data_IF_484879879177
#
_entry.id   IF_484879879177
#
_cell.length_a   1.000
_cell.length_b   1.000
_cell.length_c   1.000
_cell.angle_alpha   90.00
_cell.angle_beta   90.00
_cell.angle_gamma   90.00
#
_symmetry.space_group_name_H-M   'P 1'
#
loop_
_entity.id
_entity.type
_entity.pdbx_description
1 polymer ?
#
# COMPACT_ATOMS: atom_id res chain seq x y z
N UNK A 1 30.91 13.31 -26.52
CA UNK A 1 29.85 14.30 -26.58
C UNK A 1 28.52 14.03 -26.06
N UNK A 2 28.62 14.40 -24.85
CA UNK A 2 27.29 14.34 -24.40
C UNK A 2 26.13 14.97 -24.51
N UNK A 3 24.93 14.45 -25.52
CA UNK A 3 24.19 15.60 -25.53
C UNK A 3 23.14 16.40 -24.25
N UNK A 4 23.03 17.28 -23.97
CA UNK A 4 22.48 17.97 -23.28
C UNK A 4 20.66 16.69 -23.10
N UNK A 5 20.60 16.31 -21.76
CA UNK A 5 18.99 16.27 -21.99
C UNK A 5 17.79 17.32 -22.06
N UNK A 6 17.59 17.77 -22.99
CA UNK A 6 16.37 18.75 -22.94
C UNK A 6 15.94 19.23 -21.68
N UNK A 7 15.58 20.08 -20.78
CA UNK A 7 14.77 20.37 -19.65
C UNK A 7 13.42 20.59 -20.00
N UNK A 8 12.78 18.49 -19.61
CA UNK A 8 11.36 18.58 -19.83
C UNK A 8 11.27 19.43 -18.92
N UNK A 9 9.58 19.93 -18.42
CA UNK A 9 8.87 19.70 -17.82
C UNK A 9 8.58 18.99 -16.73
N UNK A 10 8.59 19.00 -15.68
CA UNK A 10 8.49 17.81 -14.41
C UNK A 10 7.11 17.66 -14.85
N UNK A 11 6.91 15.66 -15.06
CA UNK A 11 5.73 15.21 -15.35
C UNK A 11 4.61 14.93 -14.67
N UNK A 12 5.04 15.68 -13.85
CA UNK A 12 3.86 16.07 -12.45
C UNK A 12 3.28 17.36 -12.96
N UNK A 13 2.09 17.61 -12.74
CA UNK A 13 1.25 18.94 -13.36
C UNK A 13 1.87 20.28 -11.88
N UNK A 14 1.44 21.09 -11.84
CA UNK A 14 1.96 22.34 -10.33
C UNK A 14 0.80 22.13 -9.63
N UNK A 15 -0.28 21.65 -9.81
CA UNK A 15 -1.86 21.40 -8.91
C UNK A 15 -1.09 20.40 -7.71
N UNK A 16 -0.07 19.28 -8.13
CA UNK A 16 0.35 18.47 -6.84
C UNK A 16 1.02 18.88 -5.87
N UNK A 17 1.25 21.15 -5.49
CA UNK A 17 1.60 21.08 -4.43
C UNK A 17 0.40 21.50 -3.69
N UNK A 18 -1.10 21.85 -4.48
CA UNK A 18 -1.88 22.14 -3.58
C UNK A 18 -2.51 20.97 -2.72
N UNK A 19 -2.75 21.38 -1.18
CA UNK A 19 -3.65 20.29 -0.83
C UNK A 19 -4.62 19.62 -1.62
N UNK A 20 -4.83 18.60 -0.85
CA UNK A 20 -5.83 17.59 -1.21
C UNK A 20 -5.10 16.15 -1.59
N UNK A 21 -5.81 15.53 -2.47
CA UNK A 21 -5.27 13.42 -2.52
C UNK A 21 -5.44 13.54 -3.97
N UNK A 22 -4.26 12.85 -4.78
CA UNK A 22 -3.64 13.23 -6.02
C UNK A 22 -3.54 11.57 -6.31
N UNK A 23 -4.11 11.10 -7.01
CA UNK A 23 -3.97 9.74 -7.55
C UNK A 23 -3.39 9.75 -9.14
N UNK A 24 -2.32 8.78 -9.43
CA UNK A 24 -1.65 8.90 -10.59
C UNK A 24 -1.32 7.21 -10.96
N UNK A 25 -1.47 6.74 -12.31
CA UNK A 25 -1.31 5.11 -12.58
C UNK A 25 -0.20 5.15 -13.12
N UNK A 26 0.67 4.42 -13.19
CA UNK A 26 2.00 4.29 -13.84
C UNK A 26 2.05 3.33 -15.07
N UNK A 27 1.45 4.68 -16.45
CA UNK A 27 1.45 3.75 -17.85
C UNK A 27 2.46 3.85 -18.34
N UNK A 28 3.67 2.85 -19.08
CA UNK A 28 4.46 3.10 -19.94
C UNK A 28 5.57 4.28 -19.55
N UNK A 29 5.73 4.33 -18.07
CA UNK A 29 6.91 5.19 -17.18
C UNK A 29 6.33 6.31 -17.13
N UNK A 30 4.97 6.78 -17.56
CA UNK A 30 4.52 8.18 -17.02
C UNK A 30 3.42 8.12 -15.90
N UNK A 31 3.09 9.15 -15.31
CA UNK A 31 2.10 9.59 -13.87
C UNK A 31 0.88 9.68 -14.99
N UNK A 32 -0.15 8.47 -15.11
CA UNK A 32 -1.41 9.25 -15.97
C UNK A 32 -2.28 9.49 -14.72
N UNK A 33 -2.76 10.82 -14.52
CA UNK A 33 -3.85 11.77 -13.11
C UNK A 33 -5.21 10.20 -13.60
N UNK A 34 -5.80 9.51 -12.26
CA UNK A 34 -6.99 9.16 -12.19
C UNK A 34 -8.26 9.59 -11.74
N UNK A 35 -8.84 10.25 -12.79
CA UNK A 35 -10.25 10.81 -12.77
C UNK A 35 -10.68 10.49 -10.88
N UNK A 36 -11.15 11.65 -10.17
CA UNK A 36 -11.73 11.67 -8.82
C UNK A 36 -12.68 10.11 -8.84
N UNK A 37 -13.48 10.40 -9.98
CA UNK A 37 -14.58 9.52 -9.65
C UNK A 37 -14.31 7.94 -9.77
N UNK A 38 -12.75 7.51 -10.09
CA UNK A 38 -12.41 6.38 -9.70
C UNK A 38 -11.28 5.68 -8.60
N UNK A 39 -11.44 7.22 -7.80
CA UNK A 39 -10.76 7.02 -6.11
C UNK A 39 -10.90 5.72 -6.30
N UNK A 40 -10.01 5.04 -5.23
CA UNK A 40 -10.38 3.79 -4.65
C UNK A 40 -10.70 2.30 -5.45
N UNK A 41 -10.58 2.71 -6.96
CA UNK A 41 -10.18 1.75 -8.14
C UNK A 41 -8.88 1.36 -8.14
N UNK A 42 -7.95 -0.20 -7.98
CA UNK A 42 -6.62 -0.32 -8.21
C UNK A 42 -6.77 -1.55 -9.37
N UNK A 43 -6.10 -1.42 -10.51
CA UNK A 43 -5.89 -2.81 -11.33
C UNK A 43 -4.55 -3.20 -10.52
N UNK A 44 -4.81 -4.50 -10.54
CA UNK A 44 -4.12 -5.76 -9.70
C UNK A 44 -2.81 -6.04 -10.22
N UNK A 45 -3.18 -5.46 -12.10
CA UNK A 45 -1.98 -5.86 -12.80
C UNK A 45 -0.78 -4.46 -12.87
N UNK A 46 -1.09 -3.29 -12.01
CA UNK A 46 -0.63 -2.29 -12.17
C UNK A 46 0.33 -1.85 -10.97
N UNK A 47 0.91 -0.72 -10.75
CA UNK A 47 1.51 0.21 -10.17
C UNK A 47 0.72 1.67 -10.00
N UNK A 48 0.77 2.42 -8.72
CA UNK A 48 -0.24 3.54 -8.65
C UNK A 48 1.18 4.65 -7.34
N UNK A 49 0.87 6.07 -8.36
CA UNK A 49 1.55 6.70 -7.14
C UNK A 49 0.18 7.90 -6.23
N UNK A 50 0.13 7.53 -5.13
CA UNK A 50 -0.78 7.88 -4.21
C UNK A 50 -0.59 9.57 -2.98
N UNK A 51 -0.16 10.53 -3.68
CA UNK A 51 -0.14 11.74 -2.57
C UNK A 51 -1.06 12.06 -2.16
N UNK A 52 -1.14 12.13 -0.60
CA UNK A 52 -1.76 12.69 -0.21
C UNK A 52 -1.13 14.22 1.05
N UNK A 53 -1.45 15.67 -0.15
CA UNK A 53 -0.79 16.76 0.54
C UNK A 53 -1.96 17.21 1.29
N UNK A 54 -1.45 17.11 3.05
CA UNK A 54 -2.40 17.78 4.14
C UNK A 54 -1.94 19.01 3.89
N UNK A 55 -2.72 19.57 5.20
CA UNK A 55 -2.37 20.87 5.74
C UNK A 55 -0.68 21.12 6.39
N UNK A 56 -0.30 22.05 6.61
CA UNK A 56 1.00 22.67 7.44
C UNK A 56 1.79 21.69 7.55
N UNK A 57 2.26 20.93 6.02
CA UNK A 57 3.50 20.34 4.99
C UNK A 57 3.51 18.89 5.54
N UNK A 58 2.34 18.63 6.19
CA UNK A 58 2.45 17.12 6.29
C UNK A 58 1.78 16.25 4.99
N UNK A 59 2.63 16.07 4.53
CA UNK A 59 2.16 14.96 3.33
C UNK A 59 3.06 13.61 3.62
N UNK A 60 2.26 13.03 2.41
CA UNK A 60 2.53 11.40 2.45
C UNK A 60 2.33 10.98 1.01
N UNK A 61 3.33 10.27 0.60
CA UNK A 61 3.38 9.57 -0.91
C UNK A 61 3.16 8.37 -0.45
N UNK A 62 2.74 7.50 -1.22
CA UNK A 62 2.46 6.18 -1.30
C UNK A 62 2.61 5.98 -2.75
N UNK A 63 3.58 4.67 -2.67
CA UNK A 63 3.42 3.69 -4.30
C UNK A 63 2.83 2.14 -4.02
N UNK A 64 1.80 2.55 -4.46
CA UNK A 64 1.11 0.96 -4.64
C UNK A 64 1.53 0.16 -5.38
N UNK A 65 1.46 -1.20 -5.39
CA UNK A 65 1.84 -1.97 -6.03
C UNK A 65 0.91 -3.19 -6.08
N UNK A 66 -0.05 -3.62 -7.71
CA UNK A 66 -0.44 -4.44 -7.58
C UNK A 66 0.47 -5.58 -7.84
N UNK A 67 -0.64 -6.87 -7.09
CA UNK A 67 -0.12 -8.26 -7.00
C UNK A 67 0.52 -9.17 -7.88
N UNK A 68 0.10 -8.29 -9.38
CA UNK A 68 -0.01 -8.89 -11.04
C UNK A 68 1.34 -7.64 -11.61
N UNK A 69 1.56 -6.43 -10.73
CA UNK A 69 2.30 -5.58 -11.66
C UNK A 69 3.29 -6.32 -11.74
N UNK A 70 4.15 -5.52 -12.64
CA UNK A 70 5.41 -6.17 -13.71
C UNK A 70 6.54 -5.64 -12.87
N UNK A 71 7.91 -5.94 -13.18
CA UNK A 71 9.04 -5.22 -12.87
C UNK A 71 9.36 -3.66 -13.26
N UNK A 72 8.46 -3.58 -13.99
CA UNK A 72 9.20 -1.94 -15.49
C UNK A 72 8.20 -1.10 -14.90
N UNK A 73 6.31 -1.74 -14.66
CA UNK A 73 5.66 -0.69 -13.99
C UNK A 73 6.33 -0.52 -12.31
N UNK A 74 6.65 -1.60 -11.65
CA UNK A 74 7.25 -0.77 -10.16
C UNK A 74 8.16 -0.02 -10.21
N UNK A 75 9.42 -0.34 -11.55
CA UNK A 75 10.69 0.67 -11.51
C UNK A 75 10.10 1.48 -11.82
N UNK A 76 9.09 1.81 -12.76
CA UNK A 76 8.25 3.34 -13.65
C UNK A 76 7.60 4.23 -11.87
N UNK A 77 6.93 3.30 -11.30
CA UNK A 77 6.81 3.89 -9.79
C UNK A 77 7.56 4.07 -9.28
N UNK A 78 8.86 3.60 -8.78
CA UNK A 78 9.91 4.44 -7.72
C UNK A 78 10.38 5.49 -8.43
N UNK A 79 11.02 5.34 -10.13
CA UNK A 79 11.19 6.56 -10.33
C UNK A 79 10.43 7.94 -10.07
N UNK A 80 9.15 7.37 -10.62
CA UNK A 80 7.99 8.70 -10.68
C UNK A 80 8.20 8.67 -9.34
N UNK A 81 7.87 8.49 -7.97
CA UNK A 81 8.19 8.71 -6.75
C UNK A 81 9.28 9.43 -5.99
N UNK A 82 10.44 9.63 -6.83
CA UNK A 82 11.69 10.32 -6.44
C UNK A 82 11.59 11.25 -7.21
N UNK A 83 11.28 11.77 -8.35
CA UNK A 83 10.78 13.17 -8.88
C UNK A 83 9.63 13.73 -8.22
N UNK A 84 9.05 12.74 -7.74
CA UNK A 84 7.46 13.53 -7.15
C UNK A 84 8.35 14.39 -5.75
N UNK A 85 8.44 13.37 -5.45
CA UNK A 85 9.43 13.38 -3.59
C UNK A 85 10.20 14.88 -3.98
N UNK A 86 11.07 15.17 -4.69
CA UNK A 86 11.99 16.25 -5.08
C UNK A 86 11.44 17.73 -5.34
N UNK A 87 10.70 16.77 -6.14
CA UNK A 87 9.35 18.40 -6.52
C UNK A 87 8.73 18.89 -5.51
N UNK A 88 8.12 17.98 -4.65
CA UNK A 88 7.95 18.89 -3.24
C UNK A 88 8.64 19.08 -1.81
N UNK A 89 10.27 19.10 -2.43
CA UNK A 89 11.22 19.52 -1.43
C UNK A 89 11.58 18.24 -0.15
N UNK A 90 11.83 16.59 -0.93
CA UNK A 90 11.81 15.47 0.58
C UNK A 90 11.37 15.49 1.18
N UNK A 91 10.05 16.64 1.52
CA UNK A 91 9.18 16.78 2.49
C UNK A 91 8.26 15.48 3.27
N UNK A 92 7.92 14.85 1.97
CA UNK A 92 6.88 13.59 1.97
C UNK A 92 6.96 12.68 2.82
N UNK A 93 6.47 11.98 4.02
CA UNK A 93 6.68 10.67 4.17
C UNK A 93 6.93 10.03 3.25
N UNK A 94 7.18 8.60 2.41
CA UNK A 94 7.27 7.63 1.84
C UNK A 94 7.10 6.63 2.28
N UNK A 95 5.55 5.76 1.55
CA UNK A 95 5.02 4.41 2.13
C UNK A 95 5.11 3.45 0.78
N UNK A 96 5.39 2.61 0.74
CA UNK A 96 5.50 1.10 0.43
C UNK A 96 4.28 -0.01 0.21
N UNK A 97 3.63 0.35 -0.33
CA UNK A 97 1.92 -0.63 0.06
C UNK A 97 1.70 -1.40 -1.49
N UNK A 98 1.82 -2.81 -0.46
CA UNK A 98 1.59 -3.91 -1.37
C UNK A 98 0.04 -4.16 -1.35
N UNK A 99 -0.94 -4.59 -2.38
CA UNK A 99 -2.00 -5.00 -2.74
C UNK A 99 -2.71 -6.32 -1.54
N UNK A 100 -3.52 -5.69 -1.17
CA UNK A 100 -4.20 -6.20 0.51
C UNK A 100 -3.30 -6.44 1.36
N UNK A 101 -1.82 -5.80 1.50
CA UNK A 101 -1.28 -5.66 2.97
C UNK A 101 -0.93 -3.65 3.50
N UNK A 102 -1.86 -2.84 2.84
CA UNK A 102 -2.03 -1.69 2.43
C UNK A 102 -2.14 -1.19 4.12
N UNK A 103 -1.39 0.11 4.59
CA UNK A 103 -1.38 0.91 5.86
C UNK A 103 -2.74 0.93 5.72
N UNK A 104 -3.01 1.64 7.35
CA UNK A 104 -4.33 2.21 7.51
C UNK A 104 -4.81 3.82 7.65
N UNK A 105 -3.22 3.99 6.84
CA UNK A 105 -3.26 5.39 6.28
C UNK A 105 -3.48 5.50 5.32
N UNK A 106 -2.83 4.75 4.10
CA UNK A 106 -3.44 4.55 2.98
C UNK A 106 -4.89 4.40 2.56
N UNK A 107 -5.27 3.27 3.68
CA UNK A 107 -6.71 2.99 3.30
C UNK A 107 -7.49 4.16 4.13
N UNK A 108 -7.15 5.07 5.24
CA UNK A 108 -8.16 5.91 5.55
C UNK A 108 -8.49 7.15 4.03
N UNK A 109 -7.62 7.14 3.03
CA UNK A 109 -8.29 7.87 1.66
C UNK A 109 -9.20 7.76 1.11
N UNK A 110 -9.75 6.49 1.63
CA UNK A 110 -10.74 5.59 0.55
C UNK A 110 -11.92 4.80 1.52
N UNK A 111 -12.92 6.07 1.90
CA UNK A 111 -14.09 5.71 2.85
C UNK A 111 -15.07 4.78 1.94
N UNK A 112 -15.05 4.12 1.39
CA UNK A 112 -15.77 3.11 0.32
C UNK A 112 -15.20 2.21 -0.16
N UNK A 113 -14.03 2.10 1.12
CA UNK A 113 -12.77 0.48 0.55
C UNK A 113 -12.43 0.98 -0.80
N UNK A 114 -11.65 -0.18 -1.23
CA UNK A 114 -10.69 -0.66 -2.04
C UNK A 114 -11.58 -1.38 -3.02
N UNK A 115 -11.46 -1.30 -3.84
CA UNK A 115 -12.14 -2.44 -5.39
C UNK A 115 -10.62 -2.86 -6.36
N UNK A 116 -10.24 -4.24 -6.26
CA UNK A 116 -9.14 -5.04 -7.03
C UNK A 116 -10.16 -4.84 -8.03
N UNK A 117 -9.20 -4.72 -9.35
CA UNK A 117 -9.83 -5.04 -11.11
C UNK A 117 -8.75 -5.53 -11.29
N UNK A 118 -9.02 -6.99 -11.79
CA UNK A 118 -8.08 -7.60 -13.09
C UNK A 118 -8.46 -7.45 -14.67
N UNK A 119 -7.20 -6.65 -15.30
CA UNK A 119 -7.65 -6.45 -16.86
C UNK A 119 -8.01 -7.81 -17.21
N UNK A 120 -9.63 -7.80 -17.00
CA UNK A 120 -9.94 -8.87 -18.64
C UNK A 120 -9.54 -8.10 -19.82
N UNK A 121 -8.11 -9.11 -20.22
CA UNK A 121 -7.96 -9.19 -21.59
C UNK A 121 -9.08 -9.36 -22.63
N UNK A 122 -10.22 -8.10 -22.68
CA UNK A 122 -11.04 -8.32 -23.82
C UNK A 122 -10.50 -8.88 -24.86
N UNK A 123 -10.44 -10.10 -25.56
CA UNK A 123 -10.21 -10.39 -26.83
C UNK A 123 -10.73 -9.35 -27.59
N UNK A 124 -9.81 -8.92 -28.36
CA UNK A 124 -10.31 -7.64 -29.56
C UNK A 124 -11.38 -8.25 -30.41
N UNK A 125 -12.51 -7.96 -30.48
CA UNK A 125 -13.53 -7.92 -31.41
C UNK A 125 -13.05 -8.81 -32.50
N UNK A 126 -12.58 -9.80 -32.56
CA UNK A 126 -13.02 -10.75 -34.12
C UNK A 126 -14.28 -10.21 -34.84
N UNK A 127 -13.93 -9.17 -35.77
CA UNK A 127 -14.45 -9.13 -36.93
C UNK A 127 -15.44 -10.23 -37.20
N UNK A 128 -16.48 -10.30 -37.38
CA UNK A 128 -17.57 -11.15 -37.35
C UNK A 128 -17.27 -10.96 -38.95
N UNK A 129 -16.41 -11.86 -39.57
CA UNK A 129 -16.51 -11.69 -41.03
C UNK A 129 -17.89 -12.58 -41.51
N UNK A 130 -18.70 -11.80 -42.17
CA UNK A 130 -19.93 -12.82 -42.13
C UNK A 130 -19.64 -13.66 -43.32
N UNK A 131 -20.11 -14.25 -43.10
CA UNK A 131 -20.41 -16.20 -43.83
C UNK A 131 -21.07 -15.68 -44.62
N UNK A 132 -20.73 -14.83 -46.37
CA UNK A 132 -21.75 -15.03 -47.05
C UNK A 132 -20.71 -15.08 -48.23
N UNK A 133 -20.88 -16.08 -49.35
CA UNK A 133 -20.19 -16.03 -50.86
C UNK A 133 -18.62 -16.88 -50.59
N UNK A 134 -19.12 -18.15 -50.66
CA UNK A 134 -17.86 -18.64 -52.20
C UNK A 134 -18.85 -20.40 -52.36
N UNK A 135 -18.67 -20.32 -53.69
CA UNK A 135 -19.46 -21.89 -54.38
C UNK A 135 -18.27 -22.82 -54.16
N UNK A 136 -18.33 -23.49 -53.58
CA UNK A 136 -17.29 -24.84 -54.30
C UNK A 136 -17.85 -25.55 -56.05
N UNK A 137 -17.05 -24.98 -56.53
CA UNK A 137 -16.89 -25.62 -57.57
C UNK A 137 -15.69 -26.68 -57.63
N UNK A 138 -16.24 -28.23 -57.55
CA UNK A 138 -15.76 -29.40 -57.85
C UNK A 138 -14.74 -29.96 -59.33
N UNK A 139 -13.86 -29.92 -59.45
CA UNK A 139 -13.16 -30.70 -60.98
C UNK A 139 -12.32 -31.33 -60.40
N UNK A 140 -12.21 -33.06 -60.63
CA UNK A 140 -11.80 -34.35 -60.78
C UNK A 140 -10.89 -34.05 -61.68
N UNK A 141 -9.73 -34.42 -62.00
CA UNK A 141 -8.76 -34.99 -62.55
C UNK A 141 -7.79 -35.83 -62.30
N UNK A 142 -7.83 -36.91 -62.46
CA UNK A 142 -6.96 -38.28 -62.71
C UNK A 142 -5.59 -38.87 -62.08
N UNK A 143 -5.46 -40.02 -61.66
CA UNK A 143 -4.79 -40.86 -61.22
C UNK A 143 -3.54 -41.19 -62.31
N UNK A 144 -2.47 -41.51 -62.39
CA UNK A 144 -1.38 -42.94 -62.47
C UNK A 144 0.16 -42.51 -61.50
N UNK A 145 0.87 -43.27 -60.99
CA UNK A 145 0.59 -45.03 -61.00
C UNK A 145 1.79 -45.46 -60.11
N UNK A 146 2.10 -46.40 -59.32
CA UNK A 146 3.38 -47.17 -59.00
C UNK A 146 4.05 -47.25 -57.02
N UNK A 147 3.38 -48.37 -56.87
CA UNK A 147 3.63 -49.35 -56.30
C UNK A 147 4.44 -49.14 -54.59
N UNK A 148 4.22 -49.44 -53.96
CA UNK A 148 5.17 -50.40 -53.01
C UNK A 148 4.99 -50.09 -51.49
N UNK A 149 4.48 -51.17 -50.80
CA UNK A 149 4.68 -51.53 -49.10
C UNK A 149 4.05 -50.15 -48.08
N UNK A 150 3.68 -50.80 -46.99
CA UNK A 150 3.43 -50.53 -45.77
C UNK A 150 4.57 -50.34 -44.84
N UNK A 151 4.23 -49.80 -43.62
CA UNK A 151 3.30 -50.17 -42.42
C UNK A 151 2.80 -48.60 -41.43
N UNK A 152 1.92 -48.84 -40.32
CA UNK A 152 0.87 -49.22 -40.06
C UNK A 152 0.20 -47.83 -39.13
N UNK A 153 -1.07 -47.74 -38.91
CA UNK A 153 -2.00 -46.58 -38.46
C UNK A 153 -1.59 -46.32 -36.68
N UNK A 154 -0.79 -45.19 -36.37
CA UNK A 154 -0.89 -44.61 -34.93
C UNK A 154 -2.38 -43.62 -34.96
N UNK A 155 -3.12 -43.85 -34.17
CA UNK A 155 -4.31 -43.32 -33.44
C UNK A 155 -4.18 -41.71 -32.90
N UNK A 156 -4.66 -41.04 -32.73
CA UNK A 156 -4.74 -39.61 -31.75
C UNK A 156 -6.18 -39.81 -31.68
N UNK A 157 -6.91 -40.00 -31.02
CA UNK A 157 -8.69 -40.05 -30.01
C UNK A 157 -8.21 -38.40 -29.49
N UNK A 158 -8.81 -37.27 -30.07
CA UNK A 158 -8.82 -35.82 -28.83
C UNK A 158 -9.86 -36.31 -28.66
N UNK A 159 -10.21 -36.46 -27.12
CA UNK A 159 -11.09 -36.45 -26.27
C UNK A 159 -11.49 -35.06 -25.99
N UNK A 160 -12.90 -34.52 -25.94
CA UNK A 160 -13.27 -33.56 -25.45
C UNK A 160 -14.18 -34.05 -23.93
N UNK A 161 -13.69 -33.41 -22.88
CA UNK A 161 -14.37 -33.05 -21.35
C UNK A 161 -14.90 -32.19 -21.08
N UNK A 162 -15.68 -32.03 -20.55
CA UNK A 162 -17.28 -31.22 -20.74
C UNK A 162 -17.82 -30.16 -19.86
N UNK A 163 -18.36 -29.30 -20.62
CA UNK A 163 -19.50 -28.34 -20.49
C UNK A 163 -19.61 -28.08 -18.60
N UNK A 164 -20.33 -26.93 -18.00
CA UNK A 164 -20.49 -26.77 -16.82
C UNK A 164 -22.08 -26.59 -17.38
N UNK A 165 -22.73 -26.92 -16.24
CA UNK A 165 -24.73 -26.72 -16.40
C UNK A 165 -24.95 -25.18 -15.93
N UNK A 166 -25.86 -24.63 -16.79
CA UNK A 166 -27.14 -23.52 -16.10
C UNK A 166 -28.34 -24.29 -16.65
N UNK A 167 -28.99 -24.16 -15.39
CA UNK A 167 -30.60 -24.93 -15.47
C UNK A 167 -31.49 -24.07 -14.95
N UNK A 168 -32.75 -23.67 -15.68
CA UNK A 168 -33.74 -23.20 -15.05
C UNK A 168 -34.28 -21.17 -15.27
N UNK A 169 -34.93 -21.10 -16.15
CA UNK A 169 -36.16 -21.70 -16.64
C UNK A 169 -37.13 -20.51 -16.93
N UNK A 170 -37.82 -20.25 -18.10
CA UNK A 170 -39.22 -19.73 -18.28
C UNK A 170 -39.52 -18.59 -18.40
N UNK A 171 -39.98 -18.47 -19.96
CA UNK A 171 -40.31 -16.76 -20.02
C UNK A 171 -40.28 -16.62 -21.40
N UNK A 172 -41.38 -17.15 -22.35
CA UNK A 172 -40.90 -16.81 -24.02
C UNK A 172 -41.95 -15.77 -23.82
N UNK A 173 -41.65 -14.57 -24.30
CA UNK A 173 -42.51 -13.20 -25.29
C UNK A 173 -41.54 -13.22 -26.49
N UNK A 174 -42.20 -13.21 -27.50
CA UNK A 174 -41.42 -12.07 -28.94
C UNK A 174 -43.00 -11.42 -29.78
N UNK A 175 -42.74 -10.45 -29.81
CA UNK A 175 -43.88 -9.67 -30.96
C UNK A 175 -42.90 -8.26 -30.71
N UNK A 176 -42.75 -7.36 -31.52
CA UNK A 176 -42.08 -7.29 -32.74
C UNK A 176 -41.56 -6.54 -33.69
N UNK A 177 -41.05 -6.35 -34.59
CA UNK A 177 -40.09 -5.88 -35.57
C UNK A 177 -40.24 -4.55 -35.41
N UNK A 178 -39.19 -3.74 -35.98
CA UNK A 178 -39.48 -2.73 -36.11
C UNK A 178 -38.12 -1.40 -36.49
N UNK A 179 -38.16 -0.86 -38.06
CA UNK A 179 -37.67 -1.14 -38.93
C UNK A 179 -35.93 0.03 -38.56
N UNK A 180 -35.18 -0.04 -39.46
CA UNK A 180 -33.48 0.67 -39.28
C UNK A 180 -34.14 2.30 -39.81
N UNK A 181 -33.42 3.16 -39.12
CA UNK A 181 -33.33 4.17 -39.91
C UNK A 181 -31.24 5.01 -39.85
N UNK A 182 -30.73 4.95 -40.47
CA UNK A 182 -29.32 5.56 -40.79
C UNK A 182 -29.17 6.93 -40.79
N UNK A 183 -28.61 7.83 -39.54
CA UNK A 183 -28.24 9.03 -39.40
C UNK A 183 -27.32 9.43 -38.82
N UNK A 184 -25.90 9.57 -39.09
CA UNK A 184 -24.81 10.28 -38.25
C UNK A 184 -25.02 11.89 -38.96
N UNK A 185 -24.87 12.20 -37.52
CA UNK A 185 -24.07 13.65 -37.92
C UNK A 185 -22.96 13.96 -37.26
N UNK A 186 -22.05 14.71 -38.03
CA UNK A 186 -20.77 15.19 -37.31
C UNK A 186 -21.06 16.63 -36.93
N UNK A 187 -20.61 17.50 -36.22
CA UNK A 187 -21.03 18.86 -35.84
C UNK A 187 -19.69 19.23 -34.47
N UNK A 188 -18.76 19.61 -34.92
CA UNK A 188 -18.14 21.04 -34.01
C UNK A 188 -19.16 21.72 -33.94
N UNK A 189 -19.14 22.90 -32.19
CA UNK A 189 -18.28 23.62 -31.57
C UNK A 189 -18.68 23.75 -30.03
N UNK A 190 -17.61 23.83 -29.45
CA UNK A 190 -17.79 25.51 -28.08
C UNK A 190 -18.34 25.58 -26.90
N UNK A 191 -18.01 25.61 -26.35
CA UNK A 191 -18.62 26.21 -25.31
C UNK A 191 -18.79 25.86 -23.76
N UNK A 192 -17.91 26.46 -23.14
CA UNK A 192 -17.70 26.20 -21.39
C UNK A 192 -17.12 26.31 -20.51
N UNK A 193 -15.80 26.04 -20.14
CA UNK A 193 -14.79 25.93 -19.22
C UNK A 193 -15.43 25.94 -18.11
N UNK A 194 -16.60 25.44 -17.33
CA UNK A 194 -17.03 25.72 -15.93
C UNK A 194 -15.70 25.25 -15.10
N UNK A 195 -15.44 26.42 -14.14
CA UNK A 195 -14.74 26.38 -12.94
C UNK A 195 -15.02 25.25 -11.83
N UNK A 196 -14.23 23.75 -12.14
CA UNK A 196 -14.32 22.88 -11.35
C UNK A 196 -13.54 23.24 -9.74
N UNK A 197 -13.90 23.94 -9.42
CA UNK A 197 -13.60 24.92 -7.91
C UNK A 197 -14.91 23.33 -7.29
N UNK A 198 -14.24 22.46 -7.35
CA UNK A 198 -15.07 21.42 -5.82
C UNK A 198 -14.70 22.07 -4.67
N UNK A 199 -15.72 22.66 -3.62
CA UNK A 199 -15.72 23.18 -2.62
C UNK A 199 -16.37 21.75 -2.16
N UNK A 200 -14.80 21.37 -1.16
CA UNK A 200 -15.44 19.79 -0.44
C UNK A 200 -15.75 20.23 0.51
N UNK A 201 -17.38 19.19 0.15
CA UNK A 201 -18.69 19.37 1.15
C UNK A 201 -18.27 18.70 2.34
N UNK A 202 -18.67 18.94 3.97
CA UNK A 202 -18.14 18.89 5.27
C UNK A 202 -19.20 18.06 5.18
N UNK A 203 -18.83 16.31 5.02
CA UNK A 203 -20.11 15.33 5.44
C UNK A 203 -19.75 14.03 4.92
N UNK A 204 -18.52 13.24 4.93
CA UNK A 204 -18.45 12.12 4.66
C UNK A 204 -17.14 11.72 5.40
N UNK A 205 -16.65 11.15 6.52
CA UNK A 205 -15.54 11.00 6.96
C UNK A 205 -14.51 9.84 6.30
N UNK A 206 -13.14 10.40 6.46
CA UNK A 206 -11.81 9.24 5.64
C UNK A 206 -12.55 7.84 6.38
N UNK A 207 -11.94 6.51 5.38
CA UNK A 207 -12.43 5.44 5.34
C UNK A 207 -11.15 5.86 7.20
N UNK A 208 -12.21 5.00 8.30
CA UNK A 208 -11.45 5.51 9.67
C UNK A 208 -10.24 4.60 9.70
N UNK A 209 -8.90 5.42 10.06
CA UNK A 209 -7.39 4.40 10.42
C UNK A 209 -8.07 3.78 12.04
N UNK A 210 -8.13 2.44 11.90
CA UNK A 210 -8.22 1.42 12.63
C UNK A 210 -7.39 0.75 12.98
N UNK A 211 -6.21 0.86 14.10
CA UNK A 211 -5.35 0.37 14.52
C UNK A 211 -5.21 -0.13 16.05
N UNK A 212 -4.81 -1.86 16.26
CA UNK A 212 -4.36 -1.91 17.67
C UNK A 212 -3.11 -2.52 18.16
N UNK A 213 -2.48 -1.62 19.07
CA UNK A 213 -1.23 -2.06 19.22
C UNK A 213 -1.26 -2.44 20.46
N UNK A 214 -0.42 -3.67 20.75
CA UNK A 214 -0.34 -4.10 21.97
C UNK A 214 1.12 -3.20 22.71
N UNK A 215 0.78 -3.56 23.72
CA UNK A 215 2.14 -2.31 24.70
C UNK A 215 2.51 -3.63 25.66
N UNK A 216 3.57 -4.12 25.09
CA UNK A 216 3.91 -4.65 25.83
C UNK A 216 5.66 -5.02 26.15
N UNK A 217 5.98 -5.22 27.83
CA UNK A 217 7.58 -5.63 28.11
C UNK A 217 7.51 -5.08 29.89
N UNK A 218 8.70 -5.32 30.19
CA UNK A 218 8.87 -4.89 31.59
C UNK A 218 10.25 -3.56 31.66
N UNK A 219 11.38 -3.59 31.20
CA UNK A 219 11.97 -2.42 30.94
C UNK A 219 12.39 -2.02 29.16
N UNK A 220 12.21 -2.91 28.13
CA UNK A 220 12.14 -2.59 26.88
C UNK A 220 10.54 -2.97 26.19
N UNK A 221 9.45 -2.06 26.39
CA UNK A 221 8.42 -1.82 25.98
C UNK A 221 8.07 -1.29 25.23
N UNK A 222 7.68 -1.88 24.33
CA UNK A 222 7.33 -2.24 22.71
C UNK A 222 5.64 -1.93 22.64
N UNK A 223 5.20 -1.27 21.85
CA UNK A 223 3.90 -1.41 21.04
C UNK A 223 4.21 -2.18 19.59
N UNK A 224 3.41 -3.21 19.46
CA UNK A 224 3.44 -4.23 18.60
C UNK A 224 1.76 -4.13 17.98
N UNK A 225 2.04 -3.73 16.73
CA UNK A 225 0.74 -3.80 15.85
C UNK A 225 0.33 -5.38 16.12
N UNK A 226 -1.21 -5.25 15.87
CA UNK A 226 -1.93 -6.52 16.36
C UNK A 226 -2.91 -6.67 15.70
N UNK A 227 -3.77 -7.86 15.46
CA UNK A 227 -5.15 -7.94 14.94
C UNK A 227 -5.68 -7.17 15.50
N UNK A 228 -7.14 -6.12 15.16
CA UNK A 228 -8.15 -5.57 15.92
C UNK A 228 -9.21 -6.78 15.74
N UNK A 229 -8.89 -7.02 17.11
CA UNK A 229 -10.11 -8.08 17.66
C UNK A 229 -9.92 -8.53 19.07
N UNK A 230 -11.14 -8.58 19.62
CA UNK A 230 -10.78 -8.82 21.36
C UNK A 230 -9.75 -10.07 21.55
N UNK A 231 -9.76 -11.06 20.48
CA UNK A 231 -8.33 -12.08 20.34
C UNK A 231 -7.34 -11.45 21.12
N UNK A 232 -7.03 -10.72 20.93
CA UNK A 232 -5.68 -9.82 21.29
C UNK A 232 -4.99 -9.68 22.19
N UNK A 233 -6.50 -9.36 22.62
CA UNK A 233 -6.27 -8.29 24.16
C UNK A 233 -6.22 -9.56 25.73
N UNK A 234 -5.43 -9.12 26.32
CA UNK A 234 -5.22 -9.83 27.34
C UNK A 234 -5.10 -9.28 28.83
N UNK A 235 -5.89 -9.00 30.12
CA UNK A 235 -5.80 -8.33 30.77
C UNK A 235 -4.54 -8.21 31.69
N UNK A 236 -3.44 -9.10 31.22
CA UNK A 236 -1.87 -8.37 31.55
C UNK A 236 -1.09 -7.17 30.91
N UNK A 237 -1.28 -6.95 30.10
CA UNK A 237 -1.33 -6.14 29.18
C UNK A 237 -1.59 -4.67 28.83
N UNK A 238 -1.11 -3.36 28.12
CA UNK A 238 -1.94 -2.45 27.91
C UNK A 238 -2.24 -2.52 26.41
N UNK A 239 -3.14 -1.58 25.83
CA UNK A 239 -3.31 -1.42 24.61
C UNK A 239 -4.03 0.03 23.91
N UNK A 240 -3.29 0.16 22.78
CA UNK A 240 -3.93 1.44 22.04
C UNK A 240 -4.79 0.96 20.81
N UNK A 241 -5.87 1.72 20.95
CA UNK A 241 -6.68 1.39 20.18
C UNK A 241 -6.87 2.94 19.22
N UNK A 242 -6.22 3.29 18.29
CA UNK A 242 -6.13 4.35 17.70
C UNK A 242 -7.30 4.29 16.20
N UNK A 243 -8.39 5.22 16.30
CA UNK A 243 -9.61 5.23 15.37
C UNK A 243 -9.69 6.70 14.54
N UNK A 244 -8.55 6.86 14.32
CA UNK A 244 -8.20 7.75 13.61
C UNK A 244 -8.50 9.69 14.87
N UNK A 245 -9.59 9.57 14.78
CA UNK A 245 -10.28 10.76 15.82
C UNK A 245 -10.10 10.49 16.99
N UNK A 246 -10.47 9.50 17.68
CA UNK A 246 -10.73 8.64 19.04
C UNK A 246 -9.13 7.87 18.95
N UNK A 247 -8.83 8.14 20.11
CA UNK A 247 -7.45 7.60 20.75
C UNK A 247 -7.79 6.37 21.49
N UNK A 248 -7.98 5.01 22.09
CA UNK A 248 -8.21 4.68 24.14
C UNK A 248 -6.32 3.88 24.03
N UNK A 249 -6.29 4.28 25.13
CA UNK A 249 -5.47 3.97 25.81
C UNK A 249 -5.87 2.98 26.96
N UNK A 250 -6.29 1.77 26.38
CA UNK A 250 -7.21 0.30 27.29
C UNK A 250 -6.07 0.14 27.99
N UNK A 251 -6.08 -0.02 29.58
CA UNK A 251 -4.78 -0.79 30.44
C UNK A 251 -5.58 -1.72 30.81
N UNK A 252 -5.63 -3.14 31.00
CA UNK A 252 -5.40 -4.41 31.50
C UNK A 252 -5.59 -4.31 32.93
N UNK A 253 -6.55 -5.02 33.68
CA UNK A 253 -6.56 -5.33 35.20
C UNK A 253 -5.41 -5.16 35.68
N UNK A 254 -4.49 -6.57 35.46
CA UNK A 254 -3.14 -6.65 35.92
C UNK A 254 -1.84 -6.02 35.04
N UNK A 255 -2.16 -4.88 34.40
CA UNK A 255 -0.82 -4.31 33.60
C UNK A 255 -0.25 -3.14 34.26
N UNK A 256 0.79 -3.73 34.33
CA UNK A 256 2.35 -3.20 34.83
C UNK A 256 2.15 -1.11 34.94
N UNK A 257 2.48 -0.62 35.66
CA UNK A 257 2.60 1.03 35.80
C UNK A 257 3.72 1.62 34.57
N UNK A 258 4.58 0.69 34.00
CA UNK A 258 5.58 1.48 33.19
C UNK A 258 4.62 0.80 31.70
N UNK A 259 4.07 0.16 31.64
CA UNK A 259 3.16 -0.31 30.23
C UNK A 259 2.16 0.66 30.55
N UNK A 260 1.84 1.34 31.59
CA UNK A 260 0.24 2.14 31.57
C UNK A 260 1.48 3.34 30.79
N UNK A 261 2.18 3.95 31.86
CA UNK A 261 2.78 5.03 31.12
C UNK A 261 3.49 5.38 29.69
N UNK A 262 3.93 4.11 29.24
CA UNK A 262 3.79 3.59 27.63
C UNK A 262 2.89 4.05 26.95
N UNK A 263 1.86 3.12 26.66
CA UNK A 263 0.70 3.25 26.57
C UNK A 263 0.11 5.29 26.07
N UNK A 264 0.19 5.40 27.38
CA UNK A 264 -0.43 7.16 27.52
C UNK A 264 0.42 7.69 27.20
N UNK A 265 1.91 7.72 26.58
CA UNK A 265 2.61 8.58 26.00
C UNK A 265 3.08 8.35 24.91
N UNK A 266 2.61 7.26 24.29
CA UNK A 266 2.63 6.73 22.94
C UNK A 266 1.22 7.19 22.44
N UNK A 267 0.45 7.05 22.85
CA UNK A 267 -1.12 7.47 22.39
C UNK A 267 -1.34 8.97 22.38
N UNK A 268 -0.54 10.16 23.12
CA UNK A 268 -0.41 11.15 23.03
C UNK A 268 0.53 12.11 21.95
N UNK A 269 1.72 11.15 21.86
CA UNK A 269 2.42 11.45 20.74
C UNK A 269 1.82 11.27 19.08
N UNK A 270 1.25 9.94 19.32
CA UNK A 270 0.02 9.83 17.82
C UNK A 270 -0.68 10.93 18.25
N UNK A 271 -1.52 10.94 19.04
CA UNK A 271 -2.40 12.51 18.50
C UNK A 271 -1.26 13.38 18.27
N UNK A 272 -0.72 13.83 18.71
CA UNK A 272 0.19 15.18 18.71
C UNK A 272 1.24 15.40 17.29
N UNK A 273 1.52 14.45 17.22
CA UNK A 273 2.28 14.25 15.56
C UNK A 273 1.64 13.71 14.50
N UNK A 274 0.82 13.02 14.84
CA UNK A 274 0.22 11.94 13.43
C UNK A 274 -1.07 13.05 13.22
N UNK A 275 -1.40 13.03 14.14
CA UNK A 275 -2.89 13.81 14.17
C UNK A 275 -3.01 15.12 15.35
N UNK A 276 -2.03 16.17 14.68
CA UNK A 276 -1.89 17.20 14.69
C UNK A 276 -2.36 18.09 16.10
N UNK A 277 -2.72 16.97 17.24
CA UNK A 277 -3.45 17.92 18.40
C UNK A 277 -4.89 17.57 18.24
N UNK A 278 -5.46 17.05 17.19
CA UNK A 278 -7.05 17.11 17.21
C UNK A 278 -7.89 15.75 17.30
N UNK A 279 -7.00 14.84 17.43
CA UNK A 279 -7.75 13.59 18.50
C UNK A 279 -7.99 13.55 19.45
N UNK A 280 -8.35 13.23 20.32
CA UNK A 280 -9.04 12.60 21.36
C UNK A 280 -8.28 11.33 22.19
N UNK A 281 -8.08 11.55 23.37
CA UNK A 281 -6.80 10.20 23.72
C UNK A 281 -7.87 10.24 25.58
N UNK A 282 -8.26 9.15 25.63
CA UNK A 282 -9.06 8.45 26.31
C UNK A 282 -8.60 7.11 26.82
N UNK A 283 -8.07 7.35 28.24
CA UNK A 283 -7.87 6.19 29.08
C UNK A 283 -8.73 5.39 29.45
N UNK A 284 -8.73 4.13 29.04
CA UNK A 284 -9.43 2.80 29.22
C UNK A 284 -9.04 2.40 30.65
N UNK A 285 -10.07 1.58 31.23
CA UNK A 285 -9.52 0.49 32.84
C UNK A 285 -10.43 -0.47 31.68
N UNK A 286 -9.95 -1.68 32.51
CA UNK A 286 -10.68 -2.98 32.56
C UNK A 286 -11.71 -3.21 32.78
N UNK A 287 -13.06 -3.20 31.89
CA UNK A 287 -14.49 -3.06 32.69
C UNK A 287 -15.18 -1.62 32.27
N UNK A 288 -14.61 -0.58 32.08
CA UNK A 288 -14.70 0.42 31.47
C UNK A 288 -14.59 1.14 30.16
N UNK A 289 -14.95 0.01 29.34
CA UNK A 289 -15.04 0.53 27.66
C UNK A 289 -16.22 1.49 27.25
N UNK A 290 -15.47 2.50 26.95
CA UNK A 290 -16.63 3.37 26.09
C UNK A 290 -17.04 2.51 24.82
N UNK A 291 -19.06 3.05 24.70
CA UNK A 291 -19.23 2.49 23.76
C UNK A 291 -18.58 2.69 22.20
N UNK A 292 -18.17 3.73 21.89
CA UNK A 292 -17.35 3.70 21.08
C UNK A 292 -16.29 2.47 20.49
N UNK A 293 -15.58 2.34 21.48
CA UNK A 293 -14.96 1.36 21.36
C UNK A 293 -15.65 -0.02 21.61
N UNK A 294 -16.73 -0.76 21.98
CA UNK A 294 -17.25 -1.66 21.78
C UNK A 294 -18.25 -1.56 20.49
N UNK A 295 -17.94 -0.66 19.54
CA UNK A 295 -18.63 -0.89 18.66
C UNK A 295 -17.85 -0.80 17.02
N UNK A 296 -16.99 -0.92 17.79
CA UNK A 296 -15.62 -1.01 17.02
C UNK A 296 -15.07 -2.62 17.50
N UNK A 297 -14.81 -2.92 18.30
CA UNK A 297 -14.34 -4.44 18.80
C UNK A 297 -15.02 -5.42 19.04
N UNK A 298 -16.60 -5.35 18.92
CA UNK A 298 -17.58 -6.22 19.36
C UNK A 298 -18.01 -6.12 21.24
N UNK A 299 -18.97 -7.03 21.70
CA UNK A 299 -19.24 -7.17 22.87
C UNK A 299 -17.81 -7.68 23.53
N UNK A 300 -17.26 -7.22 24.49
CA UNK A 300 -16.02 -7.51 25.19
C UNK A 300 -15.86 -9.68 25.74
N UNK A 301 -15.86 -10.19 25.21
CA UNK A 301 -15.62 -11.60 25.44
C UNK A 301 -14.54 -11.47 27.19
N UNK A 302 -14.41 -12.78 27.90
CA UNK A 302 -13.64 -13.51 28.69
C UNK A 302 -12.16 -12.66 28.26
N UNK A 303 -11.52 -12.41 28.98
CA UNK A 303 -10.13 -11.96 28.08
C UNK A 303 -9.31 -13.12 29.12
N UNK A 304 -8.23 -13.75 28.35
CA UNK A 304 -7.38 -14.24 28.62
C UNK A 304 -6.25 -13.10 30.09
N UNK A 305 -5.74 -14.07 30.85
CA UNK A 305 -4.73 -13.45 31.95
C UNK A 305 -3.60 -13.43 31.16
N UNK A 306 -2.74 -12.29 31.39
CA UNK A 306 -1.28 -12.11 31.10
C UNK A 306 -0.15 -12.50 32.16
N UNK A 307 0.58 -13.18 31.67
CA UNK A 307 1.71 -13.74 32.50
C UNK A 307 3.03 -12.99 32.44
N UNK A 308 3.19 -12.66 33.84
CA UNK A 308 4.70 -11.48 34.03
C UNK A 308 6.16 -12.24 33.53
N UNK A 309 6.05 -13.84 33.40
CA UNK A 309 7.06 -14.32 32.71
C UNK A 309 6.74 -13.68 30.95
N UNK A 310 6.06 -13.67 30.46
CA UNK A 310 5.71 -13.48 28.78
C UNK A 310 6.36 -11.65 29.29
N UNK A 311 6.08 -11.32 29.71
CA UNK A 311 7.13 -9.60 29.51
C UNK A 311 8.60 -9.51 29.88
N UNK A 312 8.88 -10.15 30.94
CA UNK A 312 10.57 -10.64 30.53
C UNK A 312 11.30 -11.18 29.10
N UNK A 313 10.07 -12.37 28.66
CA UNK A 313 10.20 -12.58 26.93
C UNK A 313 10.23 -11.84 26.42
N UNK A 314 8.76 -11.06 26.23
CA UNK A 314 8.73 -9.75 25.57
C UNK A 314 10.25 -8.77 25.60
N UNK A 315 10.51 -8.45 26.85
CA UNK A 315 11.95 -7.69 26.68
C UNK A 315 13.15 -8.30 25.80
N UNK A 316 13.52 -9.63 25.58
CA UNK A 316 14.12 -10.39 25.19
C UNK A 316 13.94 -10.36 23.52
N UNK A 317 12.50 -10.25 23.13
CA UNK A 317 12.05 -10.37 21.37
C UNK A 317 12.35 -9.39 21.29
N UNK A 318 11.66 -8.18 21.81
CA UNK A 318 11.81 -7.13 21.35
C UNK A 318 13.53 -6.13 21.35
N UNK A 319 13.92 -6.35 22.18
CA UNK A 319 15.59 -6.04 22.27
C UNK A 319 15.61 -6.69 20.31
N UNK A 320 15.66 -8.37 20.59
CA UNK A 320 16.39 -8.62 19.28
C UNK A 320 15.42 -8.46 17.87
N UNK A 321 14.19 -8.15 17.67
CA UNK A 321 13.24 -8.09 17.22
C UNK A 321 13.92 -6.61 15.94
N UNK A 322 14.82 -5.73 16.32
CA UNK A 322 15.12 -4.55 15.79
C UNK A 322 17.03 -4.56 15.99
N UNK A 323 17.39 -4.26 14.47
CA UNK A 323 18.50 -3.75 14.26
C UNK A 323 18.55 -2.00 13.26
N UNK A 324 19.67 -1.56 14.05
CA UNK A 324 19.90 -0.40 13.01
C UNK A 324 21.12 -0.68 11.97
N UNK A 325 20.85 -0.16 10.66
CA UNK A 325 21.92 -0.17 9.95
C UNK A 325 22.10 1.35 9.19
N UNK A 326 23.29 1.71 9.18
CA UNK A 326 23.67 2.54 8.71
C UNK A 326 24.14 2.41 6.58
N UNK A 327 23.44 3.14 6.11
CA UNK A 327 23.97 3.06 4.43
C UNK A 327 24.71 4.27 4.06
N UNK A 328 25.61 3.44 2.89
CA UNK A 328 27.00 4.30 2.66
C UNK A 328 27.16 4.25 1.28
N UNK A 329 27.32 5.11 0.74
CA UNK A 329 27.61 5.18 -1.02
C UNK A 329 29.67 5.28 -1.34
N UNK A 330 30.02 5.39 0.07
CA UNK A 330 31.58 5.41 -0.31
C UNK A 330 32.54 4.69 -0.63
N UNK A 331 31.69 3.12 -1.21
CA UNK A 331 32.72 2.51 -2.13
C UNK A 331 32.57 2.42 -3.61
N UNK A 332 31.31 3.43 -3.96
CA UNK A 332 31.04 3.55 -5.44
C UNK A 332 29.59 2.21 -5.26
N UNK A 333 29.50 2.02 -4.49
CA UNK A 333 28.16 1.27 -4.24
C UNK A 333 27.33 1.28 -2.85
N UNK A 334 25.61 0.83 -3.10
CA UNK A 334 25.61 1.51 -1.84
C UNK A 334 25.80 0.21 -0.36
N UNK A 335 26.12 0.68 0.18
CA UNK A 335 26.73 -0.41 1.17
C UNK A 335 25.72 -0.44 2.30
N UNK A 336 25.37 -1.21 3.22
CA UNK A 336 24.74 -1.27 4.62
C UNK A 336 25.87 -1.84 5.42
N UNK A 337 26.15 -1.42 6.92
CA UNK A 337 27.10 -1.30 7.73
C UNK A 337 25.96 -1.73 9.10
N UNK A 338 25.59 -2.92 9.83
CA UNK A 338 25.12 -3.21 10.45
C UNK A 338 25.70 -1.84 11.74
N UNK A 339 25.28 -0.95 12.92
CA UNK A 339 25.28 -0.26 13.94
C UNK A 339 24.70 -0.39 14.89
N UNK A 340 23.75 -0.87 15.46
CA UNK A 340 23.51 -1.69 16.83
C UNK A 340 22.55 -3.13 16.30
N UNK A 341 22.48 -4.40 16.95
CA UNK A 341 22.01 -5.46 16.78
C UNK A 341 20.91 -5.34 17.63
N UNK A 342 20.21 -4.35 18.40
CA UNK A 342 19.33 -4.35 19.35
C UNK A 342 18.76 -2.78 19.69
N UNK A 343 17.49 -2.81 20.20
CA UNK A 343 16.80 -1.97 20.43
C UNK A 343 16.81 -2.14 22.16
N UNK A 344 16.44 -0.63 22.61
CA UNK A 344 16.41 0.26 22.35
C UNK A 344 17.62 1.26 21.55
N UNK A 345 17.68 1.96 20.70
CA UNK A 345 18.87 2.32 20.32
C UNK A 345 19.30 4.02 20.88
N UNK A 346 20.43 4.22 20.71
CA UNK A 346 21.13 5.51 21.03
C UNK A 346 20.57 6.94 20.01
N UNK A 347 20.31 7.71 20.27
CA UNK A 347 19.85 8.64 19.08
C UNK A 347 21.07 9.02 18.62
N UNK A 348 22.08 9.01 19.06
CA UNK A 348 23.60 9.57 18.37
C UNK A 348 23.94 8.84 17.26
N UNK A 349 23.42 7.78 17.30
CA UNK A 349 23.36 6.64 15.96
C UNK A 349 22.79 7.01 15.01
N UNK A 350 21.82 7.93 14.69
CA UNK A 350 21.29 9.02 13.83
C UNK A 350 22.34 10.18 13.47
N UNK A 351 23.34 9.88 12.55
CA UNK A 351 23.53 11.11 11.87
C UNK A 351 23.26 11.52 11.17
N UNK A 352 22.79 13.11 11.02
CA UNK A 352 22.48 14.00 10.12
C UNK A 352 22.89 13.74 8.27
N UNK A 353 24.30 13.51 8.29
CA UNK A 353 24.91 13.31 7.41
C UNK A 353 24.78 12.08 6.71
N UNK A 354 23.99 10.89 6.78
CA UNK A 354 23.84 9.73 6.33
C UNK A 354 22.44 8.98 6.25
N UNK A 355 21.70 8.17 5.83
CA UNK A 355 20.56 7.64 5.92
C UNK A 355 21.02 6.25 6.18
N UNK A 356 19.94 5.61 7.58
CA UNK A 356 19.51 4.37 7.89
C UNK A 356 18.68 3.41 7.88
N UNK A 357 18.75 2.03 7.88
CA UNK A 357 17.57 1.35 7.63
C UNK A 357 17.56 0.74 9.35
N UNK A 358 16.67 1.02 9.68
CA UNK A 358 15.63 0.78 11.32
C UNK A 358 15.28 -0.77 10.56
N UNK A 359 15.54 -1.99 10.64
CA UNK A 359 14.98 -3.25 10.50
C UNK A 359 13.61 -3.84 11.69
N UNK A 360 12.97 -3.71 11.15
CA UNK A 360 11.47 -4.59 11.99
C UNK A 360 11.13 -5.33 11.72
N UNK A 361 11.78 -6.17 10.37
CA UNK A 361 11.15 -6.71 9.53
C UNK A 361 10.67 -8.84 9.91
N UNK A 362 10.79 -8.82 10.51
CA UNK A 362 10.19 -10.03 11.76
C UNK A 362 8.61 -9.67 12.31
N UNK A 363 8.66 -8.29 12.32
CA UNK A 363 7.34 -8.01 12.62
C UNK A 363 6.82 -7.04 11.55
N UNK A 364 7.06 -7.58 9.94
CA UNK A 364 6.36 -6.87 9.25
C UNK A 364 6.68 -5.19 8.46
N UNK A 365 7.82 -4.77 9.15
CA UNK A 365 7.83 -3.22 8.54
C UNK A 365 9.34 -3.06 8.90
N UNK A 366 10.00 -2.32 7.70
CA UNK A 366 11.11 -2.03 7.80
C UNK A 366 10.95 -0.25 7.82
N UNK A 367 11.77 0.60 8.43
CA UNK A 367 11.97 2.27 8.06
C UNK A 367 13.71 2.55 7.64
N UNK A 368 13.25 3.58 6.38
CA UNK A 368 14.62 4.17 5.94
C UNK A 368 13.93 5.38 6.51
N UNK A 369 14.95 5.77 7.41
CA UNK A 369 15.91 7.40 7.98
C UNK A 369 16.38 8.41 6.77
N UNK A 370 15.88 9.41 6.68
CA UNK A 370 17.10 10.23 5.75
C UNK A 370 17.56 10.94 6.52
N UNK A 371 19.22 11.08 6.78
CA UNK A 371 19.45 12.74 7.26
C UNK A 371 19.30 14.29 6.76
N UNK A 372 18.86 14.98 6.95
CA UNK A 372 18.84 16.48 6.28
C UNK A 372 20.19 16.78 5.33
N UNK A 373 21.15 16.16 5.63
CA UNK A 373 22.71 16.44 5.25
C UNK A 373 23.36 15.58 4.45
N UNK A 374 22.26 14.36 4.36
CA UNK A 374 22.94 12.86 3.90
C UNK A 374 23.07 13.01 2.23
N UNK A 375 23.85 12.49 1.69
CA UNK A 375 24.06 13.24 -0.10
C UNK A 375 22.98 12.60 -0.62
N UNK A 376 22.68 13.51 -1.69
CA UNK A 376 21.78 12.71 -2.31
C UNK A 376 20.92 11.37 -3.17
N UNK A 377 22.55 11.11 -3.47
CA UNK A 377 22.71 9.76 -3.96
C UNK A 377 22.22 8.50 -2.91
N UNK A 378 22.14 8.66 -1.88
CA UNK A 378 21.88 7.89 -0.75
C UNK A 378 20.39 8.69 -0.24
N UNK A 379 19.81 9.65 -0.60
CA UNK A 379 18.65 10.08 -0.41
C UNK A 379 17.80 9.48 -1.37
N UNK A 380 18.00 9.79 -2.62
CA UNK A 380 17.04 9.16 -3.71
C UNK A 380 17.86 7.32 -4.05
N UNK A 381 18.21 6.78 -3.36
CA UNK A 381 18.09 5.20 -3.48
C UNK A 381 17.55 4.39 -2.24
N UNK A 382 16.82 5.39 -1.33
CA UNK A 382 15.66 4.76 -0.22
C UNK A 382 15.51 4.03 -0.70
N UNK A 383 13.94 3.99 -1.94
CA UNK A 383 13.32 2.82 -2.44
C UNK A 383 13.87 1.66 -2.67
N UNK A 384 15.15 1.54 -3.57
CA UNK A 384 15.79 0.14 -3.79
C UNK A 384 16.65 -0.05 -2.68
N UNK A 385 17.15 0.64 -1.70
CA UNK A 385 17.55 -0.08 -0.43
C UNK A 385 16.90 -0.97 0.46
N UNK A 386 15.54 -0.44 0.61
CA UNK A 386 14.62 -1.01 1.09
C UNK A 386 14.53 -2.25 0.70
N UNK A 387 13.99 -2.58 -1.01
CA UNK A 387 13.65 -3.57 -1.34
C UNK A 387 14.90 -4.38 -1.61
N UNK A 388 16.20 -4.37 -1.73
CA UNK A 388 17.22 -4.74 -1.66
C UNK A 388 17.52 -5.61 -0.21
N UNK A 389 17.47 -4.75 0.91
CA UNK A 389 17.01 -5.23 2.35
C UNK A 389 16.66 -6.06 2.15
N UNK A 390 15.15 -5.92 2.23
CA UNK A 390 14.19 -6.93 2.44
C UNK A 390 14.61 -8.37 1.70
N UNK A 391 14.96 -7.94 0.11
CA UNK A 391 15.46 -9.61 -0.20
C UNK A 391 16.72 -9.55 0.42
N UNK A 392 17.49 -9.24 1.06
CA UNK A 392 18.80 -9.50 1.72
C UNK A 392 18.70 -10.62 2.45
N UNK A 393 17.27 -10.10 3.61
CA UNK A 393 17.13 -10.25 4.31
C UNK A 393 15.89 -12.13 5.01
N UNK A 394 15.78 -11.58 3.34
CA UNK A 394 14.22 -12.76 3.19
C UNK A 394 13.13 -12.68 3.88
N UNK A 395 13.08 -11.37 4.44
CA UNK A 395 11.66 -10.76 4.86
C UNK A 395 10.72 -10.78 3.66
N UNK A 396 9.35 -10.89 3.94
CA UNK A 396 7.88 -11.60 2.91
C UNK A 396 8.16 -9.84 1.71
N UNK A 397 7.70 -10.16 0.86
CA UNK A 397 7.73 -9.15 -0.10
C UNK A 397 6.58 -8.05 0.00
N UNK A 398 5.58 -8.43 1.01
CA UNK A 398 4.48 -7.07 1.28
C UNK A 398 4.97 -6.62 2.58
N UNK A 399 6.26 -7.21 2.89
CA UNK A 399 6.96 -6.25 4.39
C UNK A 399 6.48 -4.51 3.88
N UNK A 400 6.00 -4.02 4.61
CA UNK A 400 6.09 -2.54 4.62
C UNK A 400 7.36 -1.58 4.81
N UNK A 401 6.99 -0.58 4.28
CA UNK A 401 8.25 0.53 4.18
C UNK A 401 7.70 1.61 4.31
N UNK A 402 8.76 2.49 5.76
CA UNK A 402 8.26 3.79 5.64
C UNK A 402 9.49 3.98 5.40
N UNK A 403 9.66 5.44 4.75
CA UNK A 403 10.99 6.20 4.34
C UNK A 403 10.37 7.98 4.60
N UNK A 404 11.47 7.92 6.35
CA UNK A 404 10.96 8.79 7.01
C UNK A 404 11.95 10.06 6.59
N UNK A 405 11.99 11.38 6.04
CA UNK A 405 12.95 12.64 6.37
C UNK A 405 13.11 13.22 8.00
N UNK A 406 14.32 13.46 8.28
CA UNK A 406 14.72 13.67 9.58
C UNK A 406 13.94 14.94 9.96
N UNK A 407 13.13 14.75 10.95
CA UNK A 407 11.93 15.53 11.45
C UNK A 407 10.27 15.11 11.80
N UNK A 408 10.58 14.12 10.21
CA UNK A 408 9.29 13.79 10.23
C UNK A 408 8.77 12.29 10.88
N UNK A 409 9.57 11.80 11.49
CA UNK A 409 9.35 10.48 12.60
C UNK A 409 8.09 10.68 13.17
N UNK A 410 7.52 8.92 12.74
CA UNK A 410 6.22 8.69 13.39
C UNK A 410 6.74 8.21 15.01
N UNK A 411 5.30 8.65 15.64
CA UNK A 411 5.88 8.33 16.83
C UNK A 411 5.89 6.74 17.27
N UNK A 412 5.51 5.50 16.11
CA UNK A 412 5.72 4.12 16.35
C UNK A 412 7.74 3.68 15.94
N UNK A 413 8.41 4.95 15.42
CA UNK A 413 9.51 4.85 14.95
C UNK A 413 10.24 4.75 15.87
N UNK A 414 10.11 6.59 16.59
CA UNK A 414 10.91 7.03 18.12
C UNK A 414 10.97 6.07 19.14
N UNK A 415 10.03 5.30 19.10
CA UNK A 415 10.04 4.17 20.85
C UNK A 415 11.01 2.96 20.14
N UNK A 416 11.74 2.84 19.29
CA UNK A 416 12.72 2.60 19.18
C UNK A 416 14.31 2.93 20.01
N UNK A 417 13.98 4.22 19.98
CA UNK A 417 15.35 4.91 20.69
C UNK A 417 14.87 5.18 22.39
N UNK A 418 16.01 5.33 22.50
CA UNK A 418 16.07 6.25 24.33
C UNK A 418 16.18 6.97 23.82
N UNK A 419 15.23 8.04 25.17
CA UNK A 419 15.11 9.26 25.21
C UNK A 419 15.32 10.55 24.47
N UNK A 420 14.32 9.77 23.30
CA UNK A 420 14.04 10.72 22.42
C UNK A 420 13.04 12.49 22.53
N UNK A 421 13.94 13.36 22.15
CA UNK A 421 13.65 14.49 22.43
C UNK A 421 12.85 15.41 21.20
#
# INVERSE_FOLDING_TARGET
>A
MYSPIPQSGSPFPPTVKLPGLHIWRVEKLKPVPVAPENYGIFFSGDSYLVLHNGPEELSHLHLWIGQQSSRDEQGGCAILAVHLNTLLGERPVQHRESQGNESDLFMSYFPHGLKYQVRTHCPRPLLCFSLSSFLLVVTLQKAQGHSGLEPPPTRFLLACFPSCPVGGGMGCWWEGMGEAHSGWPSGLQEGGVESAFHKTSPGTAPAAIKKLYQVKGKKNIRATERVLSWDSFNTGDCFILDLGQNIFAWCGAKSNILERNKARDLALAIRDSERQGKAHVEIVTDGEEPADMIQVLGPKPSLKEGNPEEDLTADRTNAQAAALYKVSDATGQMNLTKLADSSPFALELLIPDDCFVLDNGLCGKIYIWKGRKANEKERQAALQVAEDFITRMRYAPNTQVEILPQGRESAIFKQFFKDWK
#
